data_IF_879743738340
#
_entry.id   IF_879743738340
#
_cell.length_a   1.000
_cell.length_b   1.000
_cell.length_c   1.000
_cell.angle_alpha   90.00
_cell.angle_beta   90.00
_cell.angle_gamma   90.00
#
_symmetry.space_group_name_H-M   'P 1'
#
loop_
_entity.id
_entity.type
_entity.pdbx_description
1 polymer ?
#
# COMPACT_ATOMS: atom_id res chain seq x y z
N UNK A 1 25.11 -18.97 -26.12
CA UNK A 1 24.18 -18.48 -24.68
C UNK A 1 23.97 -20.11 -24.43
N UNK A 2 24.36 -20.80 -24.07
CA UNK A 2 23.39 -22.09 -23.65
C UNK A 2 21.86 -21.99 -23.17
N UNK A 3 20.94 -22.48 -23.57
CA UNK A 3 19.46 -22.61 -23.13
C UNK A 3 19.53 -22.70 -21.23
N UNK A 4 19.29 -21.49 -20.51
CA UNK A 4 19.06 -21.68 -19.25
C UNK A 4 18.81 -23.10 -18.63
N UNK A 5 17.30 -23.53 -19.81
CA UNK A 5 16.93 -24.63 -19.07
C UNK A 5 17.47 -26.12 -19.76
N UNK A 6 18.15 -26.05 -20.82
CA UNK A 6 19.34 -26.80 -21.21
C UNK A 6 20.10 -27.11 -19.50
N UNK A 7 20.64 -26.20 -19.23
CA UNK A 7 21.75 -26.23 -18.04
C UNK A 7 20.79 -26.53 -16.83
N UNK A 8 19.88 -26.86 -16.30
CA UNK A 8 19.05 -26.60 -15.24
C UNK A 8 18.74 -28.09 -15.34
N UNK A 9 18.79 -28.79 -16.64
CA UNK A 9 17.73 -30.40 -16.66
C UNK A 9 19.64 -30.86 -16.06
N UNK A 10 20.81 -30.45 -17.07
CA UNK A 10 21.82 -30.88 -17.09
C UNK A 10 22.25 -30.96 -15.42
N UNK A 11 22.43 -29.76 -14.78
CA UNK A 11 22.86 -29.52 -13.47
C UNK A 11 22.15 -29.99 -12.36
N UNK A 12 20.74 -30.75 -12.79
CA UNK A 12 20.39 -31.77 -11.87
C UNK A 12 19.70 -33.06 -12.25
N UNK A 13 20.20 -33.52 -13.59
CA UNK A 13 20.63 -34.78 -13.52
C UNK A 13 19.13 -34.66 -14.08
N UNK A 14 18.35 -34.16 -14.40
CA UNK A 14 16.67 -34.77 -14.43
C UNK A 14 16.62 -35.13 -16.70
N UNK A 15 17.47 -35.75 -16.91
CA UNK A 15 17.60 -36.25 -18.19
C UNK A 15 16.87 -37.30 -18.29
N UNK A 16 15.79 -37.33 -19.23
CA UNK A 16 14.31 -38.37 -19.65
C UNK A 16 12.97 -37.47 -18.62
N UNK A 17 12.92 -36.78 -17.85
CA UNK A 17 11.89 -35.89 -17.56
C UNK A 17 11.40 -34.77 -18.46
N UNK A 18 10.51 -35.21 -19.25
CA UNK A 18 9.85 -34.70 -20.16
C UNK A 18 9.26 -33.90 -19.60
N UNK A 19 8.13 -33.99 -18.64
CA UNK A 19 7.61 -33.33 -17.73
C UNK A 19 7.88 -32.29 -17.01
N UNK A 20 8.88 -32.44 -16.44
CA UNK A 20 9.95 -31.64 -15.66
C UNK A 20 10.61 -30.11 -16.30
N UNK A 21 11.43 -30.95 -17.70
CA UNK A 21 11.74 -29.96 -18.48
C UNK A 21 10.27 -28.96 -18.91
N UNK A 22 9.23 -29.23 -20.01
CA UNK A 22 8.24 -28.81 -20.15
C UNK A 22 7.84 -27.61 -19.18
N UNK A 23 7.83 -27.88 -17.40
CA UNK A 23 7.34 -27.22 -16.60
C UNK A 23 8.30 -25.54 -16.48
N UNK A 24 9.66 -26.35 -16.37
CA UNK A 24 11.01 -25.55 -16.06
C UNK A 24 10.33 -24.50 -17.20
N UNK A 25 10.33 -24.89 -18.68
CA UNK A 25 10.27 -24.37 -19.89
C UNK A 25 9.18 -22.97 -19.35
N UNK A 26 7.87 -23.64 -19.19
CA UNK A 26 6.85 -22.65 -18.73
C UNK A 26 7.35 -22.05 -18.00
N UNK A 27 8.08 -21.76 -16.91
CA UNK A 27 8.73 -20.80 -15.77
C UNK A 27 9.26 -20.01 -16.14
N UNK A 28 10.13 -20.48 -17.25
CA UNK A 28 11.35 -19.47 -17.85
C UNK A 28 10.35 -18.25 -18.71
N UNK A 29 9.33 -19.17 -19.36
CA UNK A 29 8.13 -18.53 -20.53
C UNK A 29 7.55 -17.49 -19.39
N UNK A 30 7.00 -17.52 -18.27
CA UNK A 30 6.13 -17.00 -17.51
C UNK A 30 7.09 -15.90 -16.90
N UNK A 31 8.56 -15.99 -16.79
CA UNK A 31 9.34 -15.19 -16.32
C UNK A 31 9.18 -13.66 -16.74
N UNK A 32 9.81 -14.13 -18.42
CA UNK A 32 9.57 -13.23 -19.66
C UNK A 32 7.91 -12.35 -20.17
N UNK A 33 7.25 -13.14 -19.68
CA UNK A 33 5.69 -12.50 -20.07
C UNK A 33 5.77 -10.54 -19.87
N UNK A 34 5.61 -10.69 -21.35
CA UNK A 34 5.21 -9.09 -21.32
C UNK A 34 3.76 -8.64 -20.37
N UNK A 35 4.18 -7.51 -19.79
CA UNK A 35 2.65 -7.47 -19.04
C UNK A 35 2.24 -8.11 -17.47
N UNK A 36 3.34 -9.09 -17.27
CA UNK A 36 3.50 -9.71 -16.03
C UNK A 36 4.08 -9.09 -14.86
N UNK A 37 3.82 -9.25 -13.41
CA UNK A 37 4.58 -8.39 -12.70
C UNK A 37 6.02 -9.08 -12.65
N UNK A 38 6.00 -10.31 -13.04
CA UNK A 38 7.60 -11.07 -13.42
C UNK A 38 8.56 -10.09 -14.39
N UNK A 39 8.08 -9.02 -15.55
CA UNK A 39 8.88 -8.05 -16.11
C UNK A 39 9.79 -7.59 -15.33
N UNK A 40 9.45 -7.52 -14.09
CA UNK A 40 10.41 -6.17 -13.08
C UNK A 40 11.41 -7.48 -12.41
N UNK A 41 11.21 -8.75 -12.64
CA UNK A 41 11.73 -9.82 -11.93
C UNK A 41 13.50 -9.62 -12.45
N UNK A 42 14.88 -9.54 -11.93
CA UNK A 42 16.25 -8.93 -12.80
C UNK A 42 16.34 -10.28 -13.28
N UNK A 43 16.18 -11.89 -13.49
CA UNK A 43 16.43 -12.85 -13.72
C UNK A 43 17.58 -12.53 -15.03
N UNK A 44 17.64 -12.38 -15.93
CA UNK A 44 18.26 -11.96 -17.12
C UNK A 44 19.57 -11.28 -16.45
N UNK A 45 19.61 -10.25 -15.34
CA UNK A 45 20.78 -9.87 -14.83
C UNK A 45 22.01 -10.59 -13.85
N UNK A 46 21.03 -11.60 -13.53
CA UNK A 46 21.81 -12.74 -12.56
C UNK A 46 23.10 -13.51 -13.25
N UNK A 47 23.71 -13.96 -12.71
CA UNK A 47 24.86 -15.21 -13.08
C UNK A 47 24.20 -16.62 -13.11
N UNK A 48 24.73 -17.09 -14.33
CA UNK A 48 23.82 -18.28 -14.68
C UNK A 48 23.61 -19.29 -13.36
N UNK A 49 24.29 -19.34 -12.08
CA UNK A 49 24.41 -20.19 -11.15
C UNK A 49 23.76 -19.30 -10.27
N UNK A 50 23.05 -18.60 -9.61
CA UNK A 50 22.64 -18.20 -9.37
C UNK A 50 21.22 -18.12 -9.93
N UNK A 51 20.97 -18.13 -11.35
CA UNK A 51 19.87 -18.53 -11.96
C UNK A 51 19.17 -19.72 -11.68
N UNK A 52 20.19 -20.86 -11.71
CA UNK A 52 19.88 -22.10 -11.73
C UNK A 52 19.23 -22.36 -10.17
N UNK A 53 20.16 -21.70 -9.35
CA UNK A 53 19.57 -21.95 -7.85
C UNK A 53 18.04 -21.54 -7.97
N UNK A 54 17.73 -20.14 -8.27
CA UNK A 54 16.20 -19.90 -8.07
C UNK A 54 15.27 -20.55 -8.47
N UNK A 55 15.72 -21.31 -10.03
CA UNK A 55 14.80 -22.18 -10.67
C UNK A 55 14.83 -23.31 -10.02
N UNK A 56 15.53 -23.57 -9.63
CA UNK A 56 15.66 -25.01 -8.44
C UNK A 56 14.36 -24.86 -7.40
N UNK A 57 14.78 -23.58 -7.01
CA UNK A 57 13.75 -23.37 -5.57
C UNK A 57 12.22 -22.76 -6.11
N UNK A 58 12.14 -22.22 -7.32
CA UNK A 58 10.86 -22.23 -7.62
C UNK A 58 10.12 -23.41 -8.11
N UNK A 59 10.86 -24.36 -8.42
CA UNK A 59 10.51 -25.42 -8.91
C UNK A 59 10.10 -27.13 -7.49
N UNK A 60 11.03 -26.46 -7.00
CA UNK A 60 10.82 -28.01 -5.67
C UNK A 60 10.35 -27.25 -4.57
N UNK A 61 10.17 -25.86 -4.05
CA UNK A 61 9.84 -25.28 -3.13
C UNK A 61 8.17 -25.16 -2.66
N UNK A 62 8.13 -24.38 -4.35
CA UNK A 62 6.74 -23.33 -4.78
C UNK A 62 6.11 -24.79 -5.21
N UNK A 63 4.31 -24.78 -4.32
CA UNK A 63 3.93 -25.60 -5.26
C UNK A 63 3.17 -25.33 -6.74
N UNK A 64 3.64 -26.14 -7.87
CA UNK A 64 4.19 -25.80 -8.91
C UNK A 64 3.51 -25.38 -10.09
N UNK A 65 2.29 -24.95 -9.55
CA UNK A 65 1.32 -24.41 -10.59
C UNK A 65 0.56 -22.90 -10.16
N UNK A 66 0.17 -23.63 -9.06
CA UNK A 66 -0.52 -22.00 -8.13
C UNK A 66 0.07 -20.85 -8.28
N UNK A 67 1.34 -20.74 -7.52
CA UNK A 67 2.02 -19.81 -6.90
C UNK A 67 2.45 -18.46 -8.19
N UNK A 68 2.81 -19.21 -9.01
CA UNK A 68 3.76 -18.65 -10.33
C UNK A 68 1.96 -18.07 -11.19
N UNK A 69 1.13 -19.07 -11.32
CA UNK A 69 -0.17 -18.48 -11.66
C UNK A 69 -0.97 -17.10 -10.50
N UNK A 70 0.04 -17.27 -9.34
CA UNK A 70 -1.04 -16.99 -8.62
C UNK A 70 -0.01 -15.30 -8.52
N UNK A 71 0.86 -15.16 -8.37
CA UNK A 71 1.89 -13.66 -8.24
C UNK A 71 1.37 -13.11 -10.05
N UNK A 72 0.72 -13.48 -10.91
CA UNK A 72 0.18 -12.39 -11.49
C UNK A 72 -1.04 -11.57 -11.46
N UNK A 73 -1.49 -12.09 -10.41
CA UNK A 73 -2.94 -11.35 -9.81
C UNK A 73 -3.05 -10.63 -8.13
N UNK A 74 -3.20 -9.23 -9.02
CA UNK A 74 -3.46 -8.75 -7.76
C UNK A 74 -4.21 -8.61 -6.74
N UNK A 75 -3.75 -9.39 -5.27
CA UNK A 75 -4.26 -9.76 -4.22
C UNK A 75 -4.02 -9.72 -2.95
N UNK A 76 -4.20 -8.42 -2.37
CA UNK A 76 -3.85 -8.32 -0.58
C UNK A 76 -3.70 -9.41 -0.10
N UNK A 77 -4.62 -10.42 0.28
CA UNK A 77 -4.91 -11.52 0.73
C UNK A 77 -4.24 -12.13 0.81
N UNK A 78 -2.89 -12.50 -0.07
CA UNK A 78 -1.89 -13.31 -0.59
C UNK A 78 -0.70 -13.17 -0.14
N UNK A 79 0.25 -14.31 0.78
CA UNK A 79 1.14 -14.41 1.19
C UNK A 79 2.43 -15.17 0.27
N UNK A 80 3.29 -13.88 0.07
CA UNK A 80 4.42 -13.87 -1.22
C UNK A 80 5.59 -14.75 -0.36
N UNK A 81 5.75 -14.25 0.38
CA UNK A 81 6.95 -14.50 1.24
C UNK A 81 7.41 -16.02 1.03
N UNK A 82 6.27 -17.05 0.70
CA UNK A 82 6.50 -18.21 0.02
C UNK A 82 7.80 -18.94 -0.82
N UNK A 83 8.24 -17.50 -1.57
CA UNK A 83 8.77 -17.00 -2.57
C UNK A 83 10.47 -17.13 -2.06
N UNK A 84 10.35 -16.44 -0.86
CA UNK A 84 11.67 -16.19 -0.53
C UNK A 84 12.97 -17.69 -0.37
N UNK A 85 13.73 -17.44 -1.26
CA UNK A 85 14.98 -18.02 -0.88
C UNK A 85 16.14 -17.54 -0.28
N UNK A 86 16.46 -18.79 0.65
CA UNK A 86 17.17 -18.35 1.92
C UNK A 86 17.97 -19.87 1.73
N UNK A 87 19.53 -19.36 1.05
CA UNK A 87 20.24 -20.83 1.70
C UNK A 87 20.32 -21.50 2.85
N UNK A 88 20.92 -22.88 2.86
CA UNK A 88 20.70 -23.04 4.78
C UNK A 88 21.74 -22.76 4.96
N UNK A 89 23.07 -22.58 4.60
CA UNK A 89 24.49 -21.69 5.26
C UNK A 89 23.94 -20.55 5.60
N UNK A 90 23.01 -19.71 5.10
CA UNK A 90 22.49 -18.03 4.92
C UNK A 90 21.79 -18.76 6.51
N UNK A 91 20.62 -19.48 6.49
CA UNK A 91 20.27 -18.95 7.65
C UNK A 91 20.61 -19.99 8.95
N UNK A 92 21.65 -20.73 9.22
CA UNK A 92 22.46 -20.99 9.80
C UNK A 92 23.48 -19.50 10.15
N UNK A 93 23.52 -19.38 9.57
CA UNK A 93 24.41 -18.05 9.99
C UNK A 93 23.44 -16.93 10.15
N UNK A 94 22.79 -16.70 9.99
CA UNK A 94 21.60 -16.14 10.42
C UNK A 94 21.07 -16.08 11.63
N UNK A 95 21.09 -17.28 11.93
CA UNK A 95 20.23 -17.66 13.40
C UNK A 95 21.29 -17.31 14.22
N UNK A 96 22.78 -17.41 14.21
CA UNK A 96 23.84 -17.97 14.78
C UNK A 96 24.17 -16.39 14.90
N UNK A 97 24.01 -15.40 13.91
CA UNK A 97 24.05 -13.68 14.19
C UNK A 97 23.28 -13.30 15.34
N UNK A 98 21.85 -13.69 14.95
CA UNK A 98 21.04 -13.03 15.64
C UNK A 98 20.67 -14.09 17.31
N UNK A 99 21.51 -14.71 17.73
CA UNK A 99 21.33 -15.66 18.98
C UNK A 99 22.96 -14.79 19.28
N UNK A 100 23.66 -14.23 19.09
CA UNK A 100 24.75 -14.01 19.80
C UNK A 100 25.38 -12.83 19.78
N UNK A 101 25.06 -12.03 18.61
CA UNK A 101 25.91 -11.20 18.10
C UNK A 101 24.56 -9.84 18.24
N UNK A 102 23.40 -10.26 18.10
CA UNK A 102 22.04 -9.47 18.15
C UNK A 102 21.17 -9.42 19.45
N UNK A 103 21.76 -9.81 20.51
CA UNK A 103 21.53 -9.95 21.68
C UNK A 103 20.37 -8.83 21.87
N UNK A 104 19.14 -8.68 22.06
CA UNK A 104 18.51 -7.51 22.36
C UNK A 104 18.50 -6.67 21.34
N UNK A 105 18.99 -6.71 20.49
CA UNK A 105 18.84 -5.64 19.21
C UNK A 105 17.35 -5.56 18.33
N UNK A 106 16.87 -4.68 18.85
CA UNK A 106 15.74 -3.93 17.81
C UNK A 106 16.19 -3.43 16.62
N UNK A 107 15.70 -3.57 15.15
CA UNK A 107 15.34 -2.71 14.69
C UNK A 107 14.79 -1.75 14.43
N UNK A 108 15.34 -0.48 14.01
CA UNK A 108 14.88 0.99 13.30
C UNK A 108 13.20 0.63 12.89
N UNK A 109 12.16 0.91 13.76
CA UNK A 109 11.32 0.95 13.00
C UNK A 109 10.49 2.58 12.69
N UNK A 110 9.94 2.55 12.34
CA UNK A 110 8.68 4.48 11.64
C UNK A 110 7.57 4.14 11.93
N UNK A 111 7.31 2.99 13.08
CA UNK A 111 5.46 3.22 13.62
C UNK A 111 5.05 4.27 14.25
N UNK A 112 6.22 5.22 15.27
CA UNK A 112 6.09 6.22 16.05
C UNK A 112 5.94 7.47 15.02
N UNK A 113 7.43 7.69 14.54
CA UNK A 113 6.79 8.48 13.31
C UNK A 113 5.84 8.69 12.39
N UNK A 114 5.39 7.56 12.50
CA UNK A 114 4.23 7.36 11.22
C UNK A 114 3.35 8.55 11.88
N UNK A 115 2.93 8.14 13.30
CA UNK A 115 1.37 8.33 13.80
C UNK A 115 1.96 9.84 14.49
N UNK A 116 2.95 9.91 14.66
CA UNK A 116 3.32 11.41 15.47
C UNK A 116 2.79 12.33 14.12
N UNK A 117 3.74 12.19 13.07
CA UNK A 117 3.81 13.15 11.92
C UNK A 117 2.43 13.20 11.38
N UNK A 118 1.19 11.94 11.53
CA UNK A 118 -0.31 11.93 11.51
C UNK A 118 -1.00 13.54 12.04
N UNK A 119 -0.51 13.23 13.27
CA UNK A 119 -1.21 13.67 14.47
C UNK A 119 -0.54 15.35 14.23
N UNK A 120 0.50 15.30 13.86
CA UNK A 120 1.22 17.15 13.73
C UNK A 120 0.53 17.27 12.61
N UNK A 121 0.40 16.52 11.20
CA UNK A 121 -0.26 16.98 9.79
C UNK A 121 -1.76 17.31 10.35
N UNK A 122 -2.35 16.52 11.20
CA UNK A 122 -3.85 16.59 11.01
C UNK A 122 -4.48 17.88 11.89
N UNK A 123 -3.89 18.35 13.11
CA UNK A 123 -3.69 19.41 13.88
C UNK A 123 -3.85 20.76 13.38
N UNK A 124 -4.53 21.29 13.42
CA UNK A 124 -5.30 22.47 12.55
C UNK A 124 -4.64 24.37 13.23
N UNK A 125 -4.40 23.66 14.32
CA UNK A 125 -3.29 24.38 15.22
C UNK A 125 -1.89 24.55 14.50
N UNK A 126 -1.47 24.06 14.71
CA UNK A 126 -0.17 24.06 13.98
C UNK A 126 0.04 24.68 12.76
N UNK A 127 0.53 25.88 12.72
CA UNK A 127 1.48 26.49 11.13
C UNK A 127 1.63 25.41 10.24
N UNK A 128 1.75 25.69 9.16
CA UNK A 128 1.72 25.25 7.55
C UNK A 128 3.39 24.99 7.88
N UNK A 129 4.06 25.75 7.98
CA UNK A 129 5.22 26.10 7.68
C UNK A 129 6.40 25.65 8.56
N UNK A 130 5.83 25.52 10.36
CA UNK A 130 5.88 24.91 11.23
C UNK A 130 5.86 23.28 10.98
N UNK A 131 5.11 22.49 10.28
CA UNK A 131 4.61 21.24 10.09
C UNK A 131 5.68 20.90 8.85
N UNK A 132 5.76 21.27 7.89
CA UNK A 132 6.71 21.11 6.65
C UNK A 132 8.22 20.92 7.16
N UNK A 133 8.51 22.13 8.20
CA UNK A 133 10.05 21.59 8.87
C UNK A 133 9.95 20.53 9.21
N UNK A 134 9.45 20.37 10.62
CA UNK A 134 9.16 18.78 11.47
C UNK A 134 9.24 17.97 10.54
N UNK A 135 8.71 17.95 9.23
CA UNK A 135 8.64 16.69 7.83
C UNK A 135 9.51 16.59 7.29
N UNK A 136 10.36 17.43 6.70
CA UNK A 136 11.35 17.61 6.71
C UNK A 136 12.79 17.03 7.43
N UNK A 137 12.24 17.59 8.62
CA UNK A 137 13.86 16.98 9.63
C UNK A 137 13.61 15.46 9.96
N UNK A 138 12.37 15.14 9.92
CA UNK A 138 12.04 13.80 10.24
C UNK A 138 12.73 13.02 9.15
N UNK A 139 12.73 13.47 7.99
CA UNK A 139 13.12 12.58 6.73
C UNK A 139 14.49 12.35 6.77
N UNK A 140 15.25 13.67 6.69
CA UNK A 140 16.37 13.43 7.19
C UNK A 140 16.62 12.59 8.18
N UNK A 141 16.07 12.54 9.50
CA UNK A 141 16.65 11.47 10.81
C UNK A 141 16.37 10.26 10.22
N UNK A 142 15.11 10.15 9.45
CA UNK A 142 15.41 8.48 8.87
C UNK A 142 15.97 8.09 8.39
N UNK A 143 16.41 8.60 7.18
CA UNK A 143 17.19 8.33 6.11
C UNK A 143 18.81 8.25 6.99
N UNK A 144 19.40 8.96 7.92
CA UNK A 144 20.49 8.80 8.31
C UNK A 144 20.56 7.68 9.65
N UNK A 145 19.22 7.31 10.08
CA UNK A 145 19.36 6.13 11.14
C UNK A 145 19.27 4.61 10.29
N UNK A 146 18.67 4.73 9.04
CA UNK A 146 18.79 3.42 8.63
C UNK A 146 20.17 3.18 7.63
N UNK A 147 20.58 4.70 7.50
CA UNK A 147 22.55 4.23 6.93
C UNK A 147 23.60 4.30 7.75
N UNK A 148 22.90 5.06 9.00
CA UNK A 148 24.03 4.14 10.22
C UNK A 148 23.47 2.83 10.89
N UNK A 149 22.69 2.37 10.76
CA UNK A 149 22.57 1.49 11.43
C UNK A 149 22.67 -0.50 10.29
N UNK A 150 22.86 0.74 8.83
CA UNK A 150 23.67 -0.24 8.09
C UNK A 150 25.18 -0.14 8.07
N UNK A 151 25.71 0.85 8.64
CA UNK A 151 27.34 0.93 8.62
C UNK A 151 27.69 -0.05 9.90
N UNK A 152 26.74 0.29 11.07
CA UNK A 152 26.98 -0.47 12.12
C UNK A 152 27.10 -2.38 11.69
N UNK A 153 25.83 -2.77 11.36
CA UNK A 153 26.17 -3.96 10.64
C UNK A 153 26.76 -4.64 9.65
N UNK A 154 27.42 -2.99 9.58
CA UNK A 154 28.40 -3.95 7.94
C UNK A 154 29.95 -4.11 8.34
N UNK A 155 30.29 -3.04 10.01
CA UNK A 155 31.14 -3.14 10.52
C UNK A 155 31.51 -4.48 11.58
N UNK A 156 30.16 -5.48 12.03
CA UNK A 156 30.16 -6.13 12.23
C UNK A 156 30.30 -7.58 11.65
N UNK A 157 30.50 -7.03 10.32
CA UNK A 157 30.58 -8.07 8.61
C UNK A 157 29.01 -8.84 8.27
N UNK A 158 28.24 -8.22 9.18
CA UNK A 158 26.63 -8.42 8.83
C UNK A 158 26.68 -7.71 7.69
N UNK A 159 25.56 -8.93 6.90
CA UNK A 159 24.79 -8.08 5.55
C UNK A 159 23.35 -7.66 5.64
N UNK A 160 23.26 -6.39 5.79
CA UNK A 160 21.61 -5.82 5.85
C UNK A 160 20.90 -6.43 4.64
N UNK A 161 19.93 -6.81 4.78
CA UNK A 161 19.15 -7.39 3.95
C UNK A 161 17.69 -7.61 4.73
N UNK A 162 17.33 -6.01 5.11
CA UNK A 162 15.98 -5.78 5.93
C UNK A 162 15.26 -4.87 4.93
N UNK A 163 14.65 -5.72 3.88
CA UNK A 163 13.75 -5.17 2.69
C UNK A 163 12.77 -3.96 3.55
N UNK A 164 12.53 -4.70 4.89
CA UNK A 164 11.34 -4.04 5.37
C UNK A 164 11.75 -2.40 5.39
N UNK A 165 12.83 -2.23 5.48
CA UNK A 165 12.98 -0.69 5.63
C UNK A 165 12.58 0.15 4.47
N UNK A 166 12.88 -0.35 3.05
CA UNK A 166 12.04 0.07 1.84
C UNK A 166 11.03 0.11 2.45
N UNK A 167 9.80 -1.12 2.73
CA UNK A 167 8.61 -0.34 2.99
C UNK A 167 7.98 0.22 3.78
N UNK A 168 8.68 0.31 5.06
CA UNK A 168 8.06 0.96 5.95
C UNK A 168 8.24 2.28 5.86
N UNK A 169 9.53 2.85 4.81
CA UNK A 169 9.63 4.17 4.54
C UNK A 169 9.06 4.49 3.12
N UNK A 170 8.49 3.72 2.57
CA UNK A 170 7.61 3.46 1.43
C UNK A 170 5.96 4.45 2.06
N UNK A 171 6.24 3.70 3.33
CA UNK A 171 4.41 3.38 3.60
C UNK A 171 4.48 4.49 4.53
N UNK A 172 5.43 5.63 5.02
CA UNK A 172 6.03 6.83 5.94
C UNK A 172 5.56 7.62 4.68
N UNK A 173 6.18 7.51 4.01
CA UNK A 173 6.47 9.43 2.76
C UNK A 173 4.62 9.15 2.15
N UNK A 174 4.24 7.92 1.97
CA UNK A 174 3.03 7.76 1.25
C UNK A 174 1.82 8.92 2.26
N UNK A 175 2.11 8.27 3.36
CA UNK A 175 1.21 8.42 4.57
C UNK A 175 1.00 9.97 4.57
N UNK A 176 2.65 10.35 4.90
CA UNK A 176 2.95 11.91 4.80
C UNK A 176 2.34 12.79 3.80
N UNK A 177 2.36 12.63 2.97
CA UNK A 177 2.02 13.25 1.71
C UNK A 177 0.53 13.28 1.24
N UNK A 178 -0.29 12.28 1.22
CA UNK A 178 -1.33 12.31 1.23
C UNK A 178 -2.35 12.63 2.70
N UNK A 179 -1.72 12.67 3.87
CA UNK A 179 -2.39 13.46 4.59
C UNK A 179 -2.15 14.79 4.62
N UNK A 180 -0.99 15.63 4.09
CA UNK A 180 -0.75 16.88 3.27
C UNK A 180 -1.74 17.42 2.72
N UNK A 181 -1.73 16.87 1.52
CA UNK A 181 -2.87 16.50 0.46
C UNK A 181 -4.39 16.51 1.03
N UNK A 182 -4.40 15.72 2.01
CA UNK A 182 -6.00 15.75 2.57
C UNK A 182 -6.48 16.49 3.48
N UNK A 183 -5.68 16.86 4.58
CA UNK A 183 -5.38 17.61 5.18
C UNK A 183 -5.70 19.59 5.51
N UNK A 184 -4.26 19.60 4.62
CA UNK A 184 -3.64 20.79 4.26
C UNK A 184 -4.29 21.62 3.53
N UNK A 185 -4.20 20.78 2.24
CA UNK A 185 -4.98 21.47 0.92
C UNK A 185 -6.47 21.29 0.32
N UNK A 186 -6.63 19.95 0.87
CA UNK A 186 -8.10 19.83 0.42
C UNK A 186 -9.14 20.31 1.21
N UNK A 187 -9.04 20.04 2.49
CA UNK A 187 -9.81 20.72 3.19
C UNK A 187 -9.80 22.32 3.93
N UNK A 188 -9.14 22.62 3.33
CA UNK A 188 -8.17 24.14 3.55
C UNK A 188 -9.25 25.27 2.33
N UNK A 189 -10.46 26.00 2.89
CA UNK A 189 -10.71 26.58 1.65
C UNK A 189 -10.00 27.77 1.00
N UNK A 190 -8.96 28.35 1.90
CA UNK A 190 -8.06 28.92 1.08
C UNK A 190 -6.92 28.47 -0.03
N UNK A 191 -7.23 27.21 -0.30
CA UNK A 191 -6.42 26.96 -1.03
C UNK A 191 -7.20 26.48 -2.37
N UNK A 192 -6.26 26.46 -3.58
CA UNK A 192 -6.87 25.96 -4.64
C UNK A 192 -5.99 24.57 -5.02
N UNK A 193 -7.02 23.81 -4.22
CA UNK A 193 -6.60 22.26 -4.25
C UNK A 193 -6.32 21.77 -5.69
N UNK A 194 -6.93 21.45 -6.42
CA UNK A 194 -6.71 21.31 -7.92
C UNK A 194 -5.69 21.93 -8.70
N UNK A 195 -5.07 22.85 -8.49
CA UNK A 195 -3.89 23.28 -8.93
C UNK A 195 -2.99 22.74 -8.49
N UNK A 196 -2.91 22.65 -6.42
CA UNK A 196 -2.11 21.96 -6.21
C UNK A 196 -1.38 20.34 -6.45
N UNK A 197 -3.04 20.00 -6.63
CA UNK A 197 -2.70 18.54 -7.20
C UNK A 197 -2.19 18.25 -8.64
N UNK A 198 -2.14 19.06 -9.53
CA UNK A 198 -1.77 19.15 -10.59
C UNK A 198 0.30 19.10 -10.40
N UNK A 199 0.20 19.96 -9.70
CA UNK A 199 1.39 20.77 -9.40
C UNK A 199 2.18 19.65 -8.88
N UNK A 200 1.85 18.84 -7.95
CA UNK A 200 2.01 17.52 -7.33
C UNK A 200 2.34 16.51 -8.62
N UNK A 201 1.73 16.41 -9.22
CA UNK A 201 1.56 15.52 -10.39
C UNK A 201 2.47 15.26 -11.42
N UNK A 202 2.78 16.65 -12.01
CA UNK A 202 3.63 16.92 -12.73
C UNK A 202 5.24 16.69 -12.08
N UNK A 203 5.22 17.23 -10.91
CA UNK A 203 6.26 16.75 -10.04
C UNK A 203 6.80 15.26 -10.02
N UNK A 204 5.88 14.56 -9.82
CA UNK A 204 5.96 13.36 -9.58
C UNK A 204 6.43 12.41 -11.35
N UNK A 205 6.06 12.83 -12.16
CA UNK A 205 5.83 12.78 -13.56
C UNK A 205 7.28 13.07 -13.72
N UNK A 206 8.26 14.58 -13.68
CA UNK A 206 9.33 14.37 -13.54
C UNK A 206 10.79 13.63 -12.87
N UNK A 207 10.27 13.42 -11.74
CA UNK A 207 11.06 12.57 -10.76
C UNK A 207 10.63 11.74 -11.46
N UNK A 208 9.97 10.38 -11.79
CA UNK A 208 10.08 9.27 -12.45
C UNK A 208 10.31 9.63 -13.84
N UNK A 209 10.63 10.23 -14.56
CA UNK A 209 11.43 9.79 -15.87
C UNK A 209 13.12 9.73 -15.16
N UNK A 210 13.40 10.70 -14.13
CA UNK A 210 15.10 10.88 -13.56
C UNK A 210 15.15 9.68 -12.78
N UNK A 211 14.13 8.81 -12.43
CA UNK A 211 14.60 7.08 -11.78
C UNK A 211 14.49 6.22 -12.92
N UNK A 212 13.32 6.49 -13.73
CA UNK A 212 13.89 5.42 -15.25
C UNK A 212 15.56 5.92 -15.82
N UNK A 213 15.59 6.66 -15.50
CA UNK A 213 17.35 7.22 -16.38
C UNK A 213 17.87 6.20 -15.65
N UNK A 214 18.06 6.87 -13.92
CA UNK A 214 18.88 5.56 -13.31
C UNK A 214 18.67 4.27 -13.02
N UNK A 215 17.62 3.33 -13.09
CA UNK A 215 17.35 2.31 -13.40
C UNK A 215 17.98 1.68 -14.40
N UNK A 216 17.77 2.60 -15.59
CA UNK A 216 18.72 2.20 -16.89
C UNK A 216 19.69 2.14 -17.17
N UNK A 217 20.35 2.83 -16.29
CA UNK A 217 22.03 2.96 -15.38
C UNK A 217 22.77 1.47 -14.62
N UNK A 218 21.53 1.17 -13.88
CA UNK A 218 21.90 0.16 -13.18
C UNK A 218 21.30 -1.36 -13.89
N UNK A 219 20.78 -1.12 -14.66
CA UNK A 219 20.47 -2.36 -15.67
C UNK A 219 21.61 -2.32 -16.42
N UNK A 220 21.91 -1.59 -16.75
CA UNK A 220 23.86 -1.61 -18.06
C UNK A 220 24.52 -2.38 -17.19
N UNK A 221 25.13 -1.31 -15.64
CA UNK A 221 25.69 -2.17 -14.43
C UNK A 221 25.85 -3.75 -14.05
N UNK A 222 24.27 -3.75 -14.26
CA UNK A 222 24.71 -5.43 -13.52
C UNK A 222 24.58 -6.17 -15.46
N UNK A 223 24.43 -6.21 -16.33
CA UNK A 223 24.85 -6.53 -17.63
C UNK A 223 26.46 -6.62 -17.43
N UNK A 224 27.29 -5.56 -17.97
CA UNK A 224 28.34 -5.25 -17.17
C UNK A 224 29.17 -5.98 -16.30
N UNK A 225 28.65 -6.30 -15.17
CA UNK A 225 29.09 -6.92 -13.91
C UNK A 225 28.83 -8.69 -14.24
N UNK A 226 27.53 -8.51 -15.09
CA UNK A 226 27.71 -10.23 -15.68
C UNK A 226 28.45 -10.63 -15.99
N UNK A 227 28.68 -9.90 -17.27
CA UNK A 227 29.90 -10.53 -18.07
C UNK A 227 31.31 -10.58 -17.52
N UNK A 228 31.29 -10.15 -16.46
CA UNK A 228 32.57 -9.25 -15.40
C UNK A 228 32.52 -10.45 -14.72
N UNK A 229 31.92 -11.58 -14.42
CA UNK A 229 31.40 -12.66 -13.28
C UNK A 229 32.13 -11.98 -11.98
N UNK A 230 31.39 -10.75 -11.70
CA UNK A 230 31.56 -9.60 -10.82
C UNK A 230 29.74 -9.21 -10.20
N UNK A 231 28.59 -9.74 -11.08
CA UNK A 231 27.58 -9.34 -10.30
C UNK A 231 26.54 -10.05 -9.02
N UNK A 232 26.62 -8.88 -8.37
CA UNK A 232 25.98 -8.74 -7.06
C UNK A 232 24.84 -9.14 -6.73
N UNK A 233 23.87 -9.39 -7.70
CA UNK A 233 22.61 -9.86 -7.89
C UNK A 233 22.25 -11.66 -7.47
N UNK A 234 22.24 -11.75 -6.31
CA UNK A 234 22.27 -13.27 -6.09
C UNK A 234 20.73 -13.60 -5.79
N UNK A 235 20.52 -15.05 -5.73
CA UNK A 235 19.36 -15.73 -5.15
C UNK A 235 18.59 -15.26 -4.57
N UNK A 236 19.25 -15.18 -3.05
CA UNK A 236 18.68 -14.51 -1.90
C UNK A 236 17.82 -12.88 -1.92
N UNK A 237 18.80 -12.26 -2.47
CA UNK A 237 18.96 -10.43 -2.87
C UNK A 237 17.53 -10.56 -3.67
N UNK A 238 17.51 -11.31 -4.39
CA UNK A 238 16.87 -11.09 -5.98
C UNK A 238 15.23 -11.77 -5.03
N UNK A 239 15.21 -12.78 -4.46
CA UNK A 239 13.82 -13.09 -4.19
C UNK A 239 13.45 -12.51 -3.27
N UNK A 240 14.39 -12.04 -2.12
CA UNK A 240 13.84 -10.85 -0.98
C UNK A 240 13.14 -9.90 -1.26
N UNK A 241 13.90 -8.97 -2.31
CA UNK A 241 13.37 -8.01 -2.81
C UNK A 241 11.93 -7.91 -3.81
N UNK A 242 11.62 -8.73 -4.70
CA UNK A 242 11.38 -9.08 -5.46
C UNK A 242 9.45 -9.26 -4.52
N UNK A 243 10.03 -10.18 -3.65
CA UNK A 243 8.85 -10.76 -2.71
C UNK A 243 7.88 -9.63 -1.82
N UNK A 244 8.88 -8.81 -1.42
CA UNK A 244 8.68 -7.26 -0.74
C UNK A 244 8.21 -6.20 -1.72
N UNK A 245 8.58 -6.08 -2.94
CA UNK A 245 7.58 -5.27 -4.62
C UNK A 245 6.78 -5.97 -4.35
N UNK A 246 6.30 -7.37 -4.67
CA UNK A 246 4.96 -7.69 -4.97
C UNK A 246 3.97 -7.42 -4.02
N UNK A 247 4.61 -8.04 -2.64
CA UNK A 247 3.41 -7.90 -1.28
C UNK A 247 2.91 -6.67 -1.42
N UNK A 248 3.51 -5.58 -1.24
CA UNK A 248 3.53 -3.86 -1.36
C UNK A 248 2.74 -3.37 -2.81
N UNK A 249 3.09 -3.84 -3.86
CA UNK A 249 2.10 -3.46 -5.20
C UNK A 249 1.05 -4.03 -5.42
N UNK A 250 1.05 -5.00 -4.33
CA UNK A 250 -0.59 -6.17 -4.35
C UNK A 250 -1.33 -5.08 -3.38
N UNK A 251 -0.79 -4.78 -2.38
CA UNK A 251 -1.28 -3.94 -1.49
C UNK A 251 -1.87 -2.27 -2.19
N UNK A 252 -1.31 -1.77 -2.80
CA UNK A 252 -1.21 -0.40 -3.53
C UNK A 252 -2.24 -0.87 -4.49
N UNK A 253 -1.97 -1.81 -5.74
CA UNK A 253 -2.76 -2.02 -6.46
C UNK A 253 -4.10 -2.67 -6.20
N UNK A 254 -4.32 -3.54 -5.12
CA UNK A 254 -5.94 -3.05 -4.52
C UNK A 254 -6.95 -2.38 -4.11
N UNK A 255 -5.81 -1.23 -3.23
CA UNK A 255 -6.48 0.18 -2.98
C UNK A 255 -6.91 0.72 -4.46
N UNK A 256 -6.11 0.81 -5.19
CA UNK A 256 -6.57 1.55 -7.06
C UNK A 256 -7.72 0.72 -7.51
N UNK A 257 -7.69 -0.63 -7.43
CA UNK A 257 -8.84 -1.32 -8.10
C UNK A 257 -9.85 -0.91 -7.39
N UNK A 258 -10.20 -0.78 -6.17
CA UNK A 258 -11.05 -0.24 -5.35
C UNK A 258 -11.59 0.57 -5.84
N UNK A 259 -10.63 2.05 -5.65
CA UNK A 259 -11.08 3.54 -6.17
C UNK A 259 -11.74 3.85 -7.44
N UNK A 260 -10.93 2.96 -8.44
CA UNK A 260 -11.86 2.89 -9.40
C UNK A 260 -12.75 2.30 -9.54
N UNK A 261 -13.17 1.46 -9.30
CA UNK A 261 -14.47 1.12 -9.24
C UNK A 261 -15.56 2.09 -8.72
N UNK A 262 -14.90 2.58 -7.37
CA UNK A 262 -15.88 3.69 -6.87
C UNK A 262 -16.31 5.11 -7.36
N UNK A 263 -14.89 5.47 -8.15
CA UNK A 263 -14.77 5.98 -9.17
C UNK A 263 -15.95 6.36 -10.88
N UNK A 264 -15.90 4.71 -11.04
CA UNK A 264 -16.60 4.20 -11.88
C UNK A 264 -18.65 4.38 -11.67
N UNK A 265 -18.29 4.00 -10.05
CA UNK A 265 -20.43 4.63 -9.55
C UNK A 265 -20.05 5.78 -9.72
N UNK A 266 -19.52 6.89 -9.50
CA UNK A 266 -19.37 8.20 -9.07
C UNK A 266 -20.02 8.70 -10.89
N UNK A 267 -19.17 8.19 -11.80
CA UNK A 267 -19.38 8.77 -13.55
C UNK A 267 -20.59 8.29 -13.68
N UNK A 268 -20.81 6.99 -13.44
CA UNK A 268 -22.11 6.33 -14.01
C UNK A 268 -23.28 6.17 -13.31
N UNK A 269 -23.89 7.01 -11.89
CA UNK A 269 -24.98 7.23 -11.50
C UNK A 269 -24.81 8.74 -10.65
N UNK A 270 -24.71 9.76 -11.80
CA UNK A 270 -24.46 10.91 -10.99
C UNK A 270 -25.90 11.26 -10.16
N UNK A 271 -27.16 10.76 -10.45
CA UNK A 271 -27.83 10.78 -9.63
C UNK A 271 -27.28 10.76 -7.88
N UNK A 272 -26.62 9.95 -7.68
CA UNK A 272 -26.47 9.37 -6.57
C UNK A 272 -25.20 10.43 -5.71
N UNK A 273 -24.52 11.04 -6.71
CA UNK A 273 -23.32 11.63 -6.33
C UNK A 273 -23.17 13.38 -6.83
N UNK A 274 -24.57 13.89 -7.06
CA UNK A 274 -25.06 15.19 -6.88
C UNK A 274 -24.47 15.92 -5.58
N UNK A 275 -24.10 17.32 -6.01
CA UNK A 275 -24.47 18.21 -4.88
C UNK A 275 -25.47 17.90 -3.76
N UNK A 276 -25.33 17.86 -2.59
CA UNK A 276 -25.89 17.90 -1.47
C UNK A 276 -27.15 18.73 -1.46
N UNK A 277 -28.05 18.76 -1.49
CA UNK A 277 -29.27 19.97 -1.27
C UNK A 277 -28.76 20.28 -0.06
N UNK A 278 -28.96 21.82 0.31
CA UNK A 278 -28.86 22.54 1.74
C UNK A 278 -29.46 21.95 2.69
N UNK A 279 -30.92 21.61 2.61
CA UNK A 279 -31.70 20.98 3.53
C UNK A 279 -31.33 19.81 3.64
N UNK A 280 -30.40 18.91 3.39
CA UNK A 280 -29.90 17.40 3.25
C UNK A 280 -28.32 17.54 3.99
N UNK A 281 -27.36 18.74 3.86
CA UNK A 281 -26.27 18.61 4.23
C UNK A 281 -26.29 18.54 6.01
N UNK A 282 -25.63 17.40 5.64
CA UNK A 282 -25.21 17.08 7.53
C UNK A 282 -23.52 17.89 8.04
N UNK A 283 -23.92 18.68 9.19
CA UNK A 283 -22.65 19.13 9.90
C UNK A 283 -21.96 17.79 10.75
N UNK A 284 -20.79 18.15 11.04
CA UNK A 284 -20.31 17.31 12.26
C UNK A 284 -20.56 17.55 13.71
N UNK A 285 -21.86 17.67 13.93
CA UNK A 285 -22.39 17.52 15.42
C UNK A 285 -23.08 16.31 16.08
N UNK A 286 -22.86 16.03 17.39
CA UNK A 286 -23.62 14.98 18.03
C UNK A 286 -24.90 15.86 17.58
N UNK A 287 -25.79 14.61 17.77
CA UNK A 287 -26.87 14.50 17.86
C UNK A 287 -27.70 13.85 19.05
N UNK A 288 -28.59 14.50 20.16
CA UNK A 288 -28.62 13.47 21.87
C UNK A 288 -29.81 12.12 20.33
N UNK A 289 -29.83 11.14 21.19
CA UNK A 289 -30.50 9.84 21.09
C UNK A 289 -31.51 9.46 20.89
N UNK A 290 -32.59 10.10 21.69
CA UNK A 290 -34.03 10.42 21.49
C UNK A 290 -34.10 11.34 20.03
N UNK A 291 -33.32 11.76 19.42
CA UNK A 291 -33.66 13.30 18.51
C UNK A 291 -33.23 12.49 17.32
N UNK A 292 -32.23 10.85 17.36
CA UNK A 292 -31.76 10.58 16.05
C UNK A 292 -33.37 10.20 14.95
N UNK A 293 -34.23 9.90 15.28
CA UNK A 293 -35.13 9.61 14.69
C UNK A 293 -35.86 11.07 13.63
N UNK A 294 -35.34 11.91 14.38
CA UNK A 294 -35.76 13.09 14.11
C UNK A 294 -35.21 13.57 12.66
N UNK A 295 -33.99 13.24 12.38
CA UNK A 295 -32.73 13.15 11.37
C UNK A 295 -33.02 12.72 10.29
N UNK A 296 -33.67 11.61 10.15
CA UNK A 296 -34.73 10.59 8.97
C UNK A 296 -33.91 10.83 8.13
N UNK A 297 -35.24 12.65 7.69
CA UNK A 297 -35.26 12.80 6.30
C UNK A 297 -33.73 13.43 5.60
N UNK A 298 -32.87 13.96 6.99
CA UNK A 298 -31.36 14.59 6.81
C UNK A 298 -30.93 12.91 6.25
N UNK A 299 -30.59 12.18 6.99
CA UNK A 299 -29.62 10.72 7.10
C UNK A 299 -30.30 10.17 5.56
N UNK A 300 -31.63 9.93 5.00
CA UNK A 300 -32.03 9.56 3.54
C UNK A 300 -32.23 10.78 2.62
N UNK A 301 -31.41 11.79 2.79
CA UNK A 301 -31.64 12.69 1.91
C UNK A 301 -33.71 12.18 1.02
N UNK A 302 -34.59 12.61 1.87
CA UNK A 302 -35.54 12.73 1.41
C UNK A 302 -35.99 10.95 1.19
N UNK A 303 -35.48 10.58 1.11
CA UNK A 303 -35.61 9.24 0.11
C UNK A 303 -36.77 8.18 1.47
N UNK A 304 -37.78 7.60 0.86
CA UNK A 304 -38.18 6.45 1.34
C UNK A 304 -37.12 5.12 1.61
N UNK A 305 -36.57 4.90 2.23
CA UNK A 305 -36.15 3.24 2.57
C UNK A 305 -36.86 2.51 3.62
N UNK A 306 -36.63 1.31 2.74
CA UNK A 306 -37.29 0.19 3.86
C UNK A 306 -36.21 -0.34 5.07
N UNK A 307 -36.94 -0.70 6.06
CA UNK A 307 -36.05 -1.28 7.02
C UNK A 307 -35.42 -0.42 7.90
N UNK A 308 -35.60 1.52 7.30
CA UNK A 308 -34.51 2.14 7.92
C UNK A 308 -34.03 2.43 9.65
N UNK A 309 -34.72 1.74 10.41
CA UNK A 309 -34.49 1.57 11.67
C UNK A 309 -33.31 0.39 12.09
N UNK A 310 -33.39 -0.58 11.39
CA UNK A 310 -32.40 -1.89 11.37
C UNK A 310 -31.69 -1.53 11.07
N UNK A 311 -31.63 -0.53 9.77
CA UNK A 311 -30.02 -0.34 8.84
C UNK A 311 -29.24 0.57 9.47
N UNK A 312 -29.78 1.47 10.39
CA UNK A 312 -29.58 2.92 11.10
C UNK A 312 -29.00 1.83 12.26
N UNK A 313 -29.28 0.64 13.32
CA UNK A 313 -28.65 0.31 14.09
C UNK A 313 -27.29 -0.29 13.91
N UNK A 314 -27.26 -0.68 12.40
CA UNK A 314 -26.30 -1.54 11.75
C UNK A 314 -25.38 -0.67 11.87
N UNK A 315 -25.92 0.44 11.25
CA UNK A 315 -24.77 1.87 10.79
C UNK A 315 -23.82 2.57 12.61
N UNK A 316 -24.62 2.74 13.44
CA UNK A 316 -24.57 2.75 14.47
C UNK A 316 -23.50 1.77 15.12
N UNK A 317 -23.61 0.64 15.71
CA UNK A 317 -22.48 -0.44 15.85
C UNK A 317 -21.39 -0.20 14.76
N UNK A 318 -21.36 -0.40 13.70
CA UNK A 318 -20.36 -0.54 13.17
C UNK A 318 -19.45 0.86 12.98
N UNK A 319 -20.14 2.07 13.62
CA UNK A 319 -19.29 3.03 13.37
C UNK A 319 -18.47 3.51 15.17
N UNK A 320 -18.99 2.60 15.85
CA UNK A 320 -18.42 1.93 17.08
C UNK A 320 -17.25 1.49 16.90
N UNK A 321 -18.01 0.68 16.37
CA UNK A 321 -16.45 -0.76 15.56
C UNK A 321 -15.33 -0.05 15.49
N UNK A 322 -16.04 0.65 14.41
CA UNK A 322 -14.57 1.27 13.51
C UNK A 322 -13.75 2.56 14.04
N UNK A 323 -14.39 3.19 15.10
CA UNK A 323 -13.79 3.59 15.98
C UNK A 323 -13.09 3.35 16.80
N UNK A 324 -13.20 2.51 17.14
CA UNK A 324 -12.15 1.30 18.30
C UNK A 324 -11.21 0.73 18.03
N UNK A 325 -11.87 -0.37 16.16
CA UNK A 325 -10.43 -0.54 15.61
C UNK A 325 -10.05 0.05 14.83
N UNK A 326 -10.39 1.27 13.94
CA UNK A 326 -9.77 1.88 13.24
C UNK A 326 -9.01 3.33 13.42
N UNK A 327 -9.31 3.64 14.64
CA UNK A 327 -8.84 4.96 15.06
C UNK A 327 -9.45 6.39 14.63
N UNK A 328 -10.58 5.78 14.04
CA UNK A 328 -11.23 6.93 13.06
C UNK A 328 -12.23 7.69 14.02
N UNK A 329 -11.79 9.08 13.86
CA UNK A 329 -12.51 9.99 14.56
C UNK A 329 -13.80 9.99 13.66
N UNK A 330 -14.85 9.36 14.05
CA UNK A 330 -16.09 8.97 14.09
C UNK A 330 -17.09 8.77 15.01
N UNK A 331 -18.56 9.10 15.28
CA UNK A 331 -19.00 8.48 16.38
C UNK A 331 -20.63 8.39 15.92
N UNK A 332 -21.29 7.49 16.51
CA UNK A 332 -22.26 6.76 16.16
C UNK A 332 -23.48 8.13 16.66
N UNK A 333 -23.07 8.73 17.16
CA UNK A 333 -24.47 10.06 17.38
C UNK A 333 -23.82 11.46 16.64
N UNK A 334 -23.09 11.09 15.37
CA UNK A 334 -21.97 12.19 14.82
C UNK A 334 -23.53 12.38 13.44
N UNK A 335 -24.50 13.06 13.23
CA UNK A 335 -25.27 13.68 12.15
C UNK A 335 -24.02 12.87 10.55
N UNK A 336 -23.39 13.71 10.49
CA UNK A 336 -22.46 13.12 9.62
C UNK A 336 -22.08 12.39 9.15
N UNK A 337 -21.80 11.36 10.19
CA UNK A 337 -21.25 10.50 10.49
C UNK A 337 -22.16 9.03 9.82
N UNK A 338 -23.20 9.03 10.85
CA UNK A 338 -24.55 9.04 10.56
C UNK A 338 -25.32 8.81 9.46
N UNK A 339 -25.36 9.47 8.37
CA UNK A 339 -25.15 9.93 7.16
C UNK A 339 -24.36 9.50 6.24
N UNK A 340 -23.00 9.61 6.45
CA UNK A 340 -22.14 9.25 5.10
C UNK A 340 -21.93 7.54 5.58
N UNK A 341 -22.03 7.09 6.40
CA UNK A 341 -22.14 5.95 6.57
C UNK A 341 -23.34 4.82 6.22
N UNK A 342 -24.57 5.03 6.46
CA UNK A 342 -26.15 5.12 6.17
C UNK A 342 -26.01 4.81 4.52
N UNK A 343 -25.23 6.15 3.86
CA UNK A 343 -25.47 6.11 2.53
C UNK A 343 -24.74 5.03 2.10
N UNK A 344 -23.27 5.27 2.22
CA UNK A 344 -22.53 3.95 1.63
C UNK A 344 -22.34 2.54 1.47
N UNK A 345 -22.85 2.57 2.99
CA UNK A 345 -23.18 1.07 3.39
C UNK A 345 -24.57 0.34 2.62
N UNK A 346 -25.68 1.42 2.80
CA UNK A 346 -27.24 0.75 2.31
C UNK A 346 -27.55 1.33 1.14
N UNK A 347 -27.04 2.80 0.36
CA UNK A 347 -27.83 3.22 -0.77
C UNK A 347 -27.01 3.44 -1.66
N UNK A 348 -25.59 3.49 -1.29
CA UNK A 348 -24.59 3.02 -3.16
C UNK A 348 -24.89 1.50 -3.02
N UNK A 349 -24.30 1.37 -4.51
CA UNK A 349 -24.85 0.11 -4.86
C UNK A 349 -23.52 -1.29 -5.42
N UNK A 350 -22.34 -0.27 -5.75
CA UNK A 350 -21.21 -0.80 -5.49
C UNK A 350 -20.99 -1.90 -4.78
N UNK A 351 -20.19 -2.60 -5.48
CA UNK A 351 -19.82 -4.15 -4.88
C UNK A 351 -18.30 -3.80 -5.37
N UNK A 352 -17.78 -4.80 -4.07
CA UNK A 352 -16.18 -5.33 -4.80
C UNK A 352 -15.72 -6.28 -4.94
N UNK A 353 -15.46 -7.47 -5.69
CA UNK A 353 -15.53 -9.04 -6.04
C UNK A 353 -16.44 -9.24 -5.98
N UNK A 354 -17.50 -9.30 -6.30
CA UNK A 354 -19.03 -9.35 -5.97
C UNK A 354 -20.16 -9.49 -4.84
N UNK A 355 -19.07 -8.58 -4.05
CA UNK A 355 -19.61 -8.18 -2.58
C UNK A 355 -20.11 -6.87 -2.29
N UNK A 356 -21.07 -7.28 -2.05
CA UNK A 356 -21.36 -5.12 -1.20
C UNK A 356 -20.93 -5.26 0.02
N UNK A 357 -21.11 -3.51 0.19
CA UNK A 357 -20.39 -2.87 1.67
C UNK A 357 -21.40 -3.43 3.09
N UNK A 358 -22.80 -3.13 2.52
CA UNK A 358 -23.69 -3.84 3.61
C UNK A 358 -23.65 -5.25 3.98
N UNK A 359 -23.46 -5.87 2.82
CA UNK A 359 -22.65 -7.32 3.56
C UNK A 359 -21.99 -7.29 4.46
N UNK A 360 -20.89 -7.06 3.83
CA UNK A 360 -19.39 -7.19 4.48
C UNK A 360 -19.57 -6.84 5.66
N UNK A 361 -19.98 -5.34 5.73
CA UNK A 361 -20.36 -4.76 7.34
C UNK A 361 -21.32 -5.71 8.39
N UNK A 362 -22.33 -6.42 8.00
CA UNK A 362 -22.94 -7.41 8.85
C UNK A 362 -22.29 -8.91 9.57
N UNK A 363 -21.36 -9.18 8.64
CA UNK A 363 -20.63 -10.11 8.69
C UNK A 363 -19.71 -10.08 9.78
N UNK A 364 -19.13 -8.57 9.14
CA UNK A 364 -17.87 -8.62 10.38
C UNK A 364 -18.87 -7.76 12.06
N UNK A 365 -19.56 -7.60 11.80
CA UNK A 365 -20.15 -6.97 13.48
C UNK A 365 -20.56 -8.33 13.94
N UNK A 366 -21.50 -9.27 13.45
CA UNK A 366 -21.33 -10.61 13.86
C UNK A 366 -20.15 -11.49 14.19
N UNK A 367 -19.01 -10.92 13.77
CA UNK A 367 -17.33 -11.83 14.08
C UNK A 367 -17.01 -10.87 15.11
N UNK A 368 -18.05 -9.77 15.38
CA UNK A 368 -17.39 -9.05 16.36
C UNK A 368 -18.00 -9.19 17.86
N UNK A 369 -19.34 -9.39 17.23
CA UNK A 369 -20.55 -9.97 18.48
C UNK A 369 -19.91 -11.43 19.09
N UNK A 370 -19.02 -12.73 17.92
CA UNK A 370 -18.92 -13.59 18.50
C UNK A 370 -17.25 -13.46 19.37
N UNK A 371 -16.40 -12.65 18.63
CA UNK A 371 -15.15 -12.65 19.90
C UNK A 371 -15.71 -12.06 20.82
N UNK A 372 -16.71 -10.42 21.18
CA UNK A 372 -16.84 -10.57 22.23
C UNK A 372 -17.42 -10.84 23.49
N UNK A 373 -18.19 -11.98 23.01
CA UNK A 373 -18.95 -13.14 23.61
C UNK A 373 -17.53 -13.94 24.31
N UNK A 374 -16.41 -14.84 23.48
CA UNK A 374 -15.67 -14.89 23.85
C UNK A 374 -14.48 -14.04 24.68
N UNK A 375 -14.75 -13.18 25.28
CA UNK A 375 -13.83 -11.95 25.04
C UNK A 375 -12.35 -11.90 24.99
N UNK A 376 -12.61 -11.69 23.72
CA UNK A 376 -11.49 -11.53 23.11
C UNK A 376 -11.60 -10.07 22.25
N UNK A 377 -10.36 -9.55 21.64
CA UNK A 377 -10.10 -8.35 21.26
C UNK A 377 -11.04 -8.17 20.12
N UNK A 378 -11.48 -6.68 19.30
CA UNK A 378 -11.82 -6.44 18.05
C UNK A 378 -11.16 -7.44 17.00
N UNK A 379 -11.36 -8.46 16.66
CA UNK A 379 -10.91 -8.96 15.67
C UNK A 379 -10.84 -8.45 14.15
N UNK A 380 -9.26 -9.11 13.35
CA UNK A 380 -9.51 -8.46 12.15
C UNK A 380 -10.72 -8.82 11.12
N UNK A 381 -10.90 -8.03 10.37
CA UNK A 381 -11.38 -8.45 8.70
C UNK A 381 -11.14 -10.13 8.62
N UNK A 382 -12.34 -10.73 7.93
CA UNK A 382 -11.85 -12.21 7.26
C UNK A 382 -10.77 -11.80 5.85
N UNK A 383 -10.63 -10.62 4.92
CA UNK A 383 -9.95 -10.31 4.04
C UNK A 383 -9.58 -8.94 4.39
N UNK A 384 -8.70 -8.41 4.03
CA UNK A 384 -7.95 -6.78 3.95
C UNK A 384 -8.41 -6.08 3.20
N UNK A 385 -8.73 -7.01 1.30
CA UNK A 385 -9.59 -6.44 0.57
C UNK A 385 -11.28 -5.88 1.28
N UNK A 386 -11.85 -6.53 2.12
CA UNK A 386 -12.68 -6.01 2.30
C UNK A 386 -13.14 -4.72 3.25
N UNK A 387 -12.20 -4.45 4.63
CA UNK A 387 -11.76 -3.35 5.23
C UNK A 387 -11.52 -2.23 4.19
N UNK A 388 -10.12 -2.69 3.47
CA UNK A 388 -10.22 -1.55 2.12
C UNK A 388 -11.42 -0.98 1.66
N UNK A 389 -12.07 -1.69 0.65
CA UNK A 389 -13.16 -1.76 0.00
C UNK A 389 -13.94 -0.63 0.90
N UNK A 390 -14.75 -0.78 2.39
CA UNK A 390 -15.85 -0.57 3.16
C UNK A 390 -14.75 1.21 3.37
N UNK A 391 -13.68 1.15 4.06
CA UNK A 391 -12.90 2.51 4.68
C UNK A 391 -13.29 3.33 3.04
N UNK A 392 -12.58 2.95 2.00
CA UNK A 392 -12.49 3.95 0.86
C UNK A 392 -14.50 4.14 0.33
N UNK A 393 -15.11 3.72 0.76
CA UNK A 393 -16.50 4.29 0.48
C UNK A 393 -16.91 4.97 1.60
N UNK A 394 -16.78 4.92 2.88
CA UNK A 394 -17.18 5.92 3.84
C UNK A 394 -15.92 7.14 3.23
N UNK A 395 -14.87 7.37 2.93
CA UNK A 395 -13.70 8.17 2.55
C UNK A 395 -14.53 8.98 1.61
N UNK A 396 -15.17 8.00 0.21
CA UNK A 396 -15.43 9.16 -0.46
C UNK A 396 -16.57 9.54 -0.42
N UNK A 397 -18.05 9.46 0.75
CA UNK A 397 -19.06 9.84 1.30
C UNK A 397 -18.61 11.14 2.24
N UNK A 398 -17.88 10.98 2.38
CA UNK A 398 -17.10 12.71 3.23
C UNK A 398 -16.83 13.56 2.35
N UNK A 399 -15.97 12.69 1.09
CA UNK A 399 -16.17 13.91 0.15
C UNK A 399 -16.94 14.51 -0.71
N UNK A 400 -18.10 13.36 -0.82
CA UNK A 400 -19.34 14.45 -1.56
C UNK A 400 -19.73 14.82 -0.50
N UNK A 401 -19.77 14.92 0.89
CA UNK A 401 -20.52 15.13 2.19
C UNK A 401 -20.47 17.21 2.05
N UNK A 402 -19.16 16.99 1.22
CA UNK A 402 -18.50 18.48 1.42
C UNK A 402 -18.05 18.95 0.21
N UNK A 403 -18.72 18.61 -0.81
CA UNK A 403 -18.90 18.61 -2.34
C UNK A 403 -17.68 18.41 -2.90
N UNK A 404 -16.50 17.84 -2.14
CA UNK A 404 -15.40 18.08 -2.58
C UNK A 404 -14.90 16.84 -3.65
N UNK A 405 -15.93 16.40 -4.66
CA UNK A 405 -16.47 15.31 -5.40
C UNK A 405 -15.43 15.39 -6.70
N UNK A 406 -14.85 16.54 -6.89
CA UNK A 406 -13.45 16.70 -7.96
C UNK A 406 -12.15 16.52 -7.40
N UNK A 407 -12.07 16.89 -6.43
CA UNK A 407 -10.85 16.73 -5.75
C UNK A 407 -10.62 15.49 -5.32
N UNK A 408 -11.76 14.47 -4.80
CA UNK A 408 -11.59 13.00 -4.77
C UNK A 408 -11.49 12.36 -6.10
N UNK A 409 -11.61 12.76 -7.05
CA UNK A 409 -11.15 11.82 -8.02
C UNK A 409 -9.53 12.69 -8.47
N UNK A 410 -8.90 13.66 -8.15
CA UNK A 410 -7.93 14.36 -8.55
C UNK A 410 -7.06 14.03 -7.35
N UNK A 411 -7.27 13.23 -6.03
CA UNK A 411 -6.09 12.88 -4.97
C UNK A 411 -6.26 11.46 -5.40
N UNK A 412 -7.61 10.39 -6.13
CA UNK A 412 -6.81 9.14 -6.51
C UNK A 412 -5.97 9.12 -7.63
N UNK A 413 -6.12 10.03 -8.75
CA UNK A 413 -4.57 9.90 -10.08
C UNK A 413 -3.76 10.63 -9.57
N UNK A 414 -3.34 11.42 -8.27
CA UNK A 414 -1.88 11.52 -7.59
C UNK A 414 -1.70 10.35 -7.07
N UNK A 415 -2.56 9.86 -6.20
CA UNK A 415 -2.08 8.55 -5.37
C UNK A 415 -1.62 7.63 -5.59
N UNK A 416 -2.20 7.11 -7.35
CA UNK A 416 -1.37 6.35 -8.50
C UNK A 416 -0.46 6.58 -8.49
N UNK A 417 -0.34 8.18 -9.35
CA UNK A 417 1.43 8.53 -9.97
C UNK A 417 2.35 8.04 -8.43
N UNK A 418 1.87 8.12 -7.33
CA UNK A 418 3.01 8.42 -6.14
C UNK A 418 3.21 7.23 -5.88
N UNK A 419 1.96 6.44 -5.73
CA UNK A 419 2.62 4.56 -5.81
C UNK A 419 3.48 3.92 -6.56
N UNK A 420 2.84 4.38 -7.90
CA UNK A 420 3.55 3.72 -8.64
C UNK A 420 5.12 4.09 -8.55
N UNK A 421 5.68 5.24 -8.98
CA UNK A 421 6.90 6.25 -8.65
C UNK A 421 7.49 5.74 -7.12
N UNK A 422 6.70 5.09 -6.29
CA UNK A 422 7.43 4.68 -5.05
C UNK A 422 8.02 2.83 -5.19
N UNK A 423 6.93 2.24 -5.58
CA UNK A 423 7.44 0.99 -6.16
C UNK A 423 8.51 0.95 -7.16
N UNK A 424 8.72 1.46 -7.91
CA UNK A 424 9.32 1.19 -8.98
C UNK A 424 11.03 1.21 -8.20
N UNK A 425 11.10 1.89 -6.85
CA UNK A 425 12.30 1.79 -5.74
C UNK A 425 12.66 0.52 -5.05
N UNK A 426 12.31 -0.34 -5.28
CA UNK A 426 12.04 -1.75 -5.39
C UNK A 426 12.93 -2.28 -6.29
N UNK A 427 13.02 -1.38 -7.59
CA UNK A 427 13.75 -2.00 -8.79
C UNK A 427 15.21 -1.68 -8.96
N UNK A 428 15.47 -0.97 -8.14
CA UNK A 428 16.90 -0.95 -7.75
C UNK A 428 18.07 -2.13 -7.37
N UNK A 429 17.06 -2.93 -6.61
CA UNK A 429 17.82 -4.47 -5.82
C UNK A 429 18.88 -4.30 -4.80
N UNK A 430 18.95 -2.91 -4.88
CA UNK A 430 19.66 -2.35 -3.59
C UNK A 430 19.37 -1.33 -2.80
N UNK A 431 19.25 -2.02 -1.15
CA UNK A 431 18.54 -1.76 -0.30
C UNK A 431 19.24 0.03 0.05
N UNK A 432 20.25 0.64 -0.27
CA UNK A 432 20.57 1.87 -0.23
C UNK A 432 20.03 2.69 -1.17
N UNK A 433 20.21 2.04 -2.29
CA UNK A 433 19.99 3.02 -3.68
C UNK A 433 18.16 3.29 -3.47
N UNK A 434 17.60 2.28 -3.04
CA UNK A 434 16.15 2.36 -2.61
C UNK A 434 15.98 3.45 -1.76
N UNK A 435 16.88 3.23 -0.31
CA UNK A 435 16.34 4.16 0.56
C UNK A 435 16.69 5.67 0.21
N UNK A 436 17.68 5.99 -0.37
CA UNK A 436 17.90 7.16 -0.82
C UNK A 436 16.87 7.87 -1.71
N UNK A 437 17.14 7.12 -2.79
CA UNK A 437 16.28 7.31 -3.83
C UNK A 437 14.34 7.93 -3.12
N UNK A 438 13.90 6.81 -1.93
CA UNK A 438 12.42 7.17 -1.20
C UNK A 438 12.74 8.49 -0.19
N UNK A 439 13.65 8.98 0.13
CA UNK A 439 14.49 9.96 0.66
C UNK A 439 14.35 11.45 -0.35
N UNK A 440 14.62 11.41 -1.49
CA UNK A 440 14.87 11.96 -2.45
C UNK A 440 13.20 12.90 -2.79
N UNK A 441 12.55 11.58 -3.18
CA UNK A 441 10.82 11.56 -3.29
C UNK A 441 10.56 12.54 -2.72
N UNK A 442 10.45 12.14 -1.36
CA UNK A 442 9.55 12.64 -0.55
C UNK A 442 10.44 14.15 -0.22
N UNK A 443 11.79 14.37 0.00
CA UNK A 443 12.38 15.69 0.12
C UNK A 443 11.79 16.83 -1.01
N UNK A 444 11.96 16.45 -2.38
CA UNK A 444 11.09 16.67 -3.20
C UNK A 444 9.92 17.58 -3.36
N UNK A 445 8.88 16.58 -2.78
CA UNK A 445 7.91 17.11 -2.58
C UNK A 445 7.21 17.33 -1.72
N UNK A 446 7.99 17.65 -0.37
CA UNK A 446 7.51 18.15 0.64
C UNK A 446 8.03 20.16 0.64
N UNK A 447 9.35 20.02 -0.15
CA UNK A 447 9.66 21.30 -0.79
C UNK A 447 9.02 21.72 -1.61
N UNK A 448 7.96 21.23 -2.38
CA UNK A 448 7.26 21.38 -3.24
C UNK A 448 5.59 21.78 -2.54
N UNK A 449 5.18 21.48 -1.80
CA UNK A 449 3.91 21.83 -0.61
C UNK A 449 4.46 22.78 0.01
N UNK A 450 5.39 22.92 0.42
CA UNK A 450 6.07 24.36 0.72
C UNK A 450 5.99 25.54 -0.05
N UNK A 451 6.08 25.67 -1.38
CA UNK A 451 6.35 26.53 -2.17
C UNK A 451 4.60 26.56 -2.37
N UNK A 452 3.55 25.70 -2.74
CA UNK A 452 2.14 26.01 -3.43
C UNK A 452 1.59 25.64 -1.36
N UNK A 453 1.76 26.76 -0.74
CA UNK A 453 1.31 26.79 0.80
C UNK A 453 1.76 28.05 1.54
N UNK A 454 2.78 28.36 1.20
CA UNK A 454 3.18 29.66 1.27
C UNK A 454 2.88 30.69 0.27
N UNK A 455 1.63 30.93 -0.09
CA UNK A 455 0.96 31.25 -1.07
C UNK A 455 0.05 32.07 -0.55
#
# INVERSE_FOLDING_TARGET
>A
MSNIVSLYIDKYDIRDDESEEKRVRGIVNKIHEKGSVFCDFPFDYMMEDEQLVLLHHMMTSLPERQIMANMKKIDVDRYYMNFVYQSENSKEKTKSISENELEGYSPISLADEYLISRDIIRNPINDINGVLKYLLEINETVIRLYLQEKMQLKVMGLKTLNYEYIKEYIDYVANVLLQLLVYRVINKDSVKSLNVINVLSEKIDEIDELIEKQLGRSKKGWLKAREDSQSCLSAETVSKCFTAYVTHRSRFYEEFSIKEVLKEEMLNSPSLFREVPTEYKAKKIIVPADEIKTVKSIITEGQHIDGYKDKLETVRTFIDIMADYGGRQCHSLCLQDLKVYYREIFVSKSSYRRRRASRIVKEYIDQVALAKKERQSIPEFNKQSQYMFVREKINRGYFREKELSKEYIGKIVFEKKLYDLLLKLYLFYDIQDSLEFIYEVNYNLLNLYNSQLEG
#
